data_IF_088742405117
#
_entry.id   IF_088742405117
#
_cell.length_a   1.000
_cell.length_b   1.000
_cell.length_c   1.000
_cell.angle_alpha   90.00
_cell.angle_beta   90.00
_cell.angle_gamma   90.00
#
_symmetry.space_group_name_H-M   'P 1'
#
loop_
_entity.id
_entity.type
_entity.pdbx_description
1 polymer ?
#
# COMPACT_ATOMS: atom_id res chain seq x y z
N UNK A 1 -2.22 23.23 -4.92
CA UNK A 1 -1.39 22.29 -4.79
C UNK A 1 -2.15 20.85 -4.43
N UNK A 2 -2.55 20.01 -5.08
CA UNK A 2 -2.35 19.06 -5.97
C UNK A 2 -2.83 18.91 -7.31
N UNK A 3 -2.78 18.63 -8.28
CA UNK A 3 -3.64 18.77 -9.79
C UNK A 3 -3.92 17.19 -9.83
N UNK A 4 -3.65 16.14 -8.81
CA UNK A 4 -3.84 14.60 -8.92
C UNK A 4 -5.91 14.14 -8.86
N UNK A 5 -6.33 13.63 -9.52
CA UNK A 5 -7.22 13.30 -9.41
C UNK A 5 -7.18 11.97 -8.60
N UNK A 6 -8.28 11.61 -7.90
CA UNK A 6 -8.34 10.45 -7.15
C UNK A 6 -7.57 9.27 -7.60
N UNK A 7 -8.02 9.12 -8.63
CA UNK A 7 -7.47 7.91 -9.92
C UNK A 7 -5.80 7.81 -9.72
N UNK A 8 -5.25 8.94 -9.68
CA UNK A 8 -3.99 8.95 -10.22
C UNK A 8 -3.52 8.74 -8.86
N UNK A 9 -3.85 9.39 -7.70
CA UNK A 9 -2.98 8.54 -6.20
C UNK A 9 -3.26 7.07 -6.06
N UNK A 10 -4.42 6.66 -6.32
CA UNK A 10 -4.46 5.17 -6.08
C UNK A 10 -3.37 3.90 -7.15
N UNK A 11 -3.41 4.68 -8.42
CA UNK A 11 -2.50 4.49 -9.56
C UNK A 11 -0.87 4.85 -8.99
N UNK A 12 -0.60 5.92 -8.25
CA UNK A 12 0.86 6.41 -7.57
C UNK A 12 1.32 5.06 -6.70
N UNK A 13 0.10 4.78 -5.76
CA UNK A 13 0.32 3.80 -4.84
C UNK A 13 1.08 2.25 -5.24
N UNK A 14 -0.29 1.89 -6.28
CA UNK A 14 -0.45 0.74 -6.69
C UNK A 14 0.90 0.52 -7.41
N UNK A 15 1.62 1.61 -8.09
CA UNK A 15 3.14 1.70 -9.18
C UNK A 15 3.99 1.42 -8.02
N UNK A 16 3.68 2.56 -6.67
CA UNK A 16 4.92 2.34 -5.70
C UNK A 16 5.03 0.92 -4.84
N UNK A 17 4.28 0.28 -5.22
CA UNK A 17 3.87 -1.19 -4.17
C UNK A 17 4.43 -1.86 -5.45
N UNK A 18 4.15 -1.75 -6.67
CA UNK A 18 4.14 -2.88 -7.99
C UNK A 18 5.86 -3.02 -7.99
N UNK A 19 6.58 -1.58 -8.04
CA UNK A 19 7.87 -0.99 -8.21
C UNK A 19 8.79 -1.64 -6.87
N UNK A 20 8.18 -1.93 -5.54
CA UNK A 20 8.91 -2.66 -4.46
C UNK A 20 8.34 -4.09 -4.78
N UNK A 21 7.73 -4.55 -4.83
CA UNK A 21 7.68 -5.91 -5.30
C UNK A 21 9.16 -6.15 -6.36
N UNK A 22 8.56 -5.67 -7.41
CA UNK A 22 9.84 -5.86 -8.61
C UNK A 22 11.25 -6.00 -8.00
N UNK A 23 11.21 -4.70 -7.25
CA UNK A 23 12.87 -4.70 -6.77
C UNK A 23 13.22 -5.80 -5.62
N UNK A 24 12.54 -5.86 -4.68
CA UNK A 24 12.45 -7.27 -3.77
C UNK A 24 12.94 -8.46 -4.25
N UNK A 25 12.32 -8.70 -5.28
CA UNK A 25 12.26 -9.86 -6.40
C UNK A 25 13.16 -10.18 -7.05
N UNK A 26 14.21 -8.92 -7.44
CA UNK A 26 15.28 -9.08 -8.33
C UNK A 26 16.29 -9.20 -7.05
N UNK A 27 16.40 -8.57 -6.09
CA UNK A 27 17.37 -8.09 -5.10
C UNK A 27 17.09 -9.44 -4.58
N UNK A 28 16.16 -10.54 -4.25
CA UNK A 28 15.92 -11.43 -3.78
C UNK A 28 17.35 -12.81 -4.46
N UNK A 29 16.50 -12.99 -5.58
CA UNK A 29 16.77 -13.28 -6.67
C UNK A 29 18.90 -13.45 -6.56
N UNK A 30 18.85 -12.21 -6.86
CA UNK A 30 20.66 -11.70 -7.17
C UNK A 30 21.43 -12.20 -5.69
N UNK A 31 20.54 -11.97 -4.62
CA UNK A 31 21.38 -12.45 -2.86
C UNK A 31 21.44 -13.96 -2.99
N UNK A 32 20.41 -14.82 -3.44
CA UNK A 32 20.37 -15.86 -3.11
C UNK A 32 21.26 -16.90 -4.62
N UNK A 33 21.32 -16.44 -5.51
CA UNK A 33 22.34 -16.49 -6.35
C UNK A 33 23.56 -16.69 -6.29
N UNK A 34 23.95 -15.84 -5.87
CA UNK A 34 25.30 -15.07 -4.76
C UNK A 34 25.50 -16.21 -3.56
N UNK A 35 24.59 -16.69 -2.83
CA UNK A 35 24.53 -17.95 -1.92
C UNK A 35 24.74 -19.21 -2.65
N UNK A 36 24.93 -19.51 -3.74
CA UNK A 36 24.86 -21.07 -4.45
C UNK A 36 23.50 -21.58 -4.03
N UNK A 37 22.54 -20.72 -3.88
CA UNK A 37 21.37 -21.51 -4.11
C UNK A 37 20.66 -20.90 -4.89
N UNK A 38 19.46 -22.06 -5.80
CA UNK A 38 18.80 -21.83 -6.80
C UNK A 38 17.73 -21.59 -6.46
N UNK A 39 17.28 -20.38 -6.67
CA UNK A 39 16.09 -19.35 -5.75
C UNK A 39 15.29 -19.69 -6.91
N UNK A 40 13.55 -19.77 -6.55
CA UNK A 40 12.58 -19.48 -7.74
C UNK A 40 12.18 -18.44 -7.62
N UNK A 41 11.52 -18.17 -8.67
CA UNK A 41 10.45 -16.76 -8.55
C UNK A 41 9.53 -16.45 -7.18
N UNK A 42 8.82 -18.07 -7.67
CA UNK A 42 7.68 -18.03 -6.49
C UNK A 42 8.40 -17.48 -4.85
N UNK A 43 9.72 -17.99 -4.72
CA UNK A 43 10.23 -18.05 -3.39
C UNK A 43 10.53 -16.24 -2.72
N UNK A 44 10.69 -15.57 -4.16
CA UNK A 44 11.02 -14.66 -4.39
C UNK A 44 9.86 -13.45 -4.02
N UNK A 45 8.85 -14.11 -4.91
CA UNK A 45 8.03 -13.11 -4.59
C UNK A 45 7.16 -13.33 -3.34
N UNK A 46 7.20 -14.58 -2.66
CA UNK A 46 7.01 -14.94 -1.57
C UNK A 46 7.46 -14.48 -0.38
N UNK A 47 8.99 -13.75 -0.29
CA UNK A 47 9.59 -13.29 0.56
C UNK A 47 9.13 -11.91 0.76
N UNK A 48 9.27 -11.45 -0.55
CA UNK A 48 9.00 -9.60 -0.77
C UNK A 48 7.94 -9.09 -0.26
N UNK A 49 6.77 -10.44 -0.60
CA UNK A 49 5.46 -10.16 0.02
C UNK A 49 5.54 -9.77 1.55
N UNK A 50 5.95 -10.91 2.04
CA UNK A 50 5.94 -10.75 3.65
C UNK A 50 6.80 -10.10 4.32
N UNK A 51 7.85 -9.24 3.35
CA UNK A 51 8.56 -8.29 4.29
C UNK A 51 8.29 -7.08 3.95
N UNK A 52 7.29 -6.55 2.71
CA UNK A 52 6.63 -4.98 2.62
C UNK A 52 5.77 -5.45 3.18
N UNK A 53 4.55 -6.30 3.66
CA UNK A 53 3.89 -6.32 4.78
C UNK A 53 4.66 -6.64 6.28
N UNK A 54 5.45 -6.45 5.98
CA UNK A 54 6.49 -6.04 7.72
C UNK A 54 6.03 -7.70 8.38
N UNK A 55 5.48 -8.81 8.31
CA UNK A 55 5.38 -9.87 8.71
C UNK A 55 6.78 -10.28 9.22
N UNK A 56 7.60 -10.58 8.35
CA UNK A 56 8.99 -11.29 8.80
C UNK A 56 9.10 -12.79 9.02
N UNK A 57 8.02 -13.40 9.29
CA UNK A 57 8.17 -14.83 8.65
C UNK A 57 8.07 -15.52 7.96
N UNK A 58 9.53 -16.56 7.74
CA UNK A 58 9.86 -16.78 6.37
C UNK A 58 10.53 -18.52 7.44
N UNK A 59 10.09 -19.77 6.24
CA UNK A 59 10.38 -20.57 6.03
C UNK A 59 12.03 -20.65 5.91
N UNK A 60 12.84 -21.61 6.78
CA UNK A 60 14.76 -21.33 6.62
C UNK A 60 14.82 -21.28 5.30
N UNK A 61 14.81 -22.08 4.21
CA UNK A 61 15.33 -22.45 2.97
C UNK A 61 14.89 -20.68 2.21
N UNK A 62 13.63 -20.16 2.87
CA UNK A 62 13.19 -18.74 2.16
C UNK A 62 14.05 -17.56 2.46
N UNK A 63 14.36 -17.84 3.76
CA UNK A 63 15.18 -16.92 4.40
C UNK A 63 16.86 -16.60 3.40
N UNK A 64 16.78 -15.02 3.58
CA UNK A 64 18.56 -14.76 3.44
C UNK A 64 18.90 -14.29 4.08
N UNK A 65 20.49 -15.19 4.56
CA UNK A 65 21.15 -14.94 5.82
C UNK A 65 22.29 -13.56 5.63
N UNK A 66 23.06 -13.22 6.05
CA UNK A 66 24.23 -12.54 6.08
C UNK A 66 24.31 -11.00 5.36
N UNK A 67 25.37 -10.86 5.38
CA UNK A 67 25.35 -8.91 5.13
C UNK A 67 24.53 -8.72 4.32
N UNK A 68 24.82 -8.75 3.16
CA UNK A 68 23.93 -8.37 2.08
C UNK A 68 22.64 -8.69 2.60
N UNK A 69 21.71 -9.75 2.18
CA UNK A 69 20.23 -10.08 2.95
C UNK A 69 20.30 -8.96 3.95
N UNK A 70 20.96 -8.58 4.99
CA UNK A 70 20.38 -7.59 6.33
C UNK A 70 20.10 -6.34 5.32
N UNK A 71 21.32 -6.39 4.55
CA UNK A 71 20.63 -4.69 3.96
C UNK A 71 19.58 -4.22 2.96
N UNK A 72 19.74 -5.85 1.93
CA UNK A 72 18.33 -5.36 1.08
C UNK A 72 17.04 -5.62 2.31
N UNK A 73 16.89 -6.36 3.06
CA UNK A 73 15.83 -6.38 4.03
C UNK A 73 15.62 -5.59 4.52
N UNK A 74 16.70 -4.29 4.80
CA UNK A 74 16.51 -3.19 5.50
C UNK A 74 15.90 -2.31 4.78
N UNK A 75 16.26 -2.27 2.90
CA UNK A 75 15.68 -1.41 2.36
C UNK A 75 14.36 -1.65 1.88
N UNK A 76 13.75 -3.05 1.42
CA UNK A 76 12.60 -3.04 1.37
C UNK A 76 11.53 -3.07 2.45
N UNK A 77 12.30 -3.15 4.00
CA UNK A 77 11.38 -3.10 5.23
C UNK A 77 10.77 -1.71 5.04
N UNK A 78 11.76 -1.04 5.15
CA UNK A 78 11.73 0.50 4.98
C UNK A 78 10.54 1.21 3.65
N UNK A 79 11.36 0.48 2.38
CA UNK A 79 10.07 1.00 1.65
C UNK A 79 9.01 0.38 1.71
N UNK A 80 8.54 -0.37 2.11
CA UNK A 80 7.09 -0.92 2.33
C UNK A 80 6.93 0.26 3.56
N UNK A 81 7.31 0.11 4.42
CA UNK A 81 6.45 0.86 5.39
C UNK A 81 6.15 2.22 4.62
N UNK A 82 7.31 3.20 4.76
CA UNK A 82 6.57 4.21 3.67
C UNK A 82 5.58 4.05 2.57
N UNK A 83 5.66 3.21 2.07
CA UNK A 83 4.69 2.98 0.59
C UNK A 83 3.38 2.60 1.03
N UNK A 84 3.50 1.62 2.54
CA UNK A 84 2.30 1.38 2.74
C UNK A 84 1.57 2.45 3.62
N UNK A 85 2.21 3.06 4.88
CA UNK A 85 1.82 3.93 5.63
C UNK A 85 1.02 5.15 4.71
N UNK A 86 2.42 5.68 4.68
CA UNK A 86 2.09 7.07 3.52
C UNK A 86 1.13 7.18 2.71
N UNK A 87 1.25 6.07 1.74
CA UNK A 87 0.31 5.64 0.50
C UNK A 87 -1.16 5.79 0.82
N UNK A 88 -1.15 5.22 1.50
CA UNK A 88 -2.74 3.99 2.19
C UNK A 88 -2.95 5.80 2.53
N UNK A 89 -2.97 6.54 3.37
CA UNK A 89 -2.95 7.45 3.91
C UNK A 89 -3.71 8.35 2.83
N UNK A 90 -2.86 9.30 2.24
CA UNK A 90 -3.15 9.83 0.70
C UNK A 90 -3.98 9.41 -0.63
N UNK A 91 -3.99 7.84 -0.40
CA UNK A 91 -5.51 7.30 -1.16
C UNK A 91 -6.33 6.97 -0.27
N UNK A 92 -7.09 6.93 0.71
CA UNK A 92 -7.93 6.39 1.67
C UNK A 92 -8.41 7.72 1.58
N UNK A 93 -7.91 8.85 2.18
CA UNK A 93 -8.49 9.56 2.66
C UNK A 93 -9.63 10.54 1.97
N UNK A 94 -9.45 10.82 0.79
CA UNK A 94 -10.29 11.49 -0.77
C UNK A 94 -11.02 10.25 -0.53
N UNK A 95 -10.66 8.95 -0.84
CA UNK A 95 -12.36 8.41 -0.70
C UNK A 95 -13.16 8.15 0.17
N UNK A 96 -12.46 8.03 1.54
CA UNK A 96 -13.49 8.16 2.59
C UNK A 96 -14.43 9.52 2.14
N UNK A 97 -13.69 10.89 2.00
CA UNK A 97 -14.75 11.87 2.10
C UNK A 97 -15.32 12.00 0.93
N UNK A 98 -15.34 11.01 -0.69
CA UNK A 98 -16.32 11.15 -1.71
C UNK A 98 -17.16 10.05 -1.46
N UNK A 99 -16.69 9.15 -0.42
CA UNK A 99 -18.01 8.12 -0.11
C UNK A 99 -18.74 8.83 0.74
N UNK A 100 -18.40 9.20 1.87
CA UNK A 100 -19.30 10.04 2.81
C UNK A 100 -20.13 11.63 2.21
N UNK A 101 -19.27 12.31 0.92
CA UNK A 101 -20.17 13.23 0.20
C UNK A 101 -21.03 12.75 -0.46
N UNK A 102 -21.47 11.39 -1.29
CA UNK A 102 -22.22 10.24 -1.76
C UNK A 102 -23.58 10.19 -0.44
N UNK A 103 -22.68 9.75 0.62
CA UNK A 103 -23.97 9.22 1.36
C UNK A 103 -24.75 10.53 2.10
N UNK A 104 -23.90 11.55 2.39
CA UNK A 104 -24.45 12.41 2.99
C UNK A 104 -25.29 13.48 1.98
N UNK A 105 -25.21 13.16 0.30
CA UNK A 105 -25.73 13.60 -1.04
C UNK A 105 -27.31 13.14 -0.41
N UNK A 106 -28.05 14.43 0.31
CA UNK A 106 -29.34 14.19 0.57
C UNK A 106 -29.98 14.06 -0.89
N UNK A 107 -30.99 13.43 -0.14
CA UNK A 107 -32.68 13.92 -1.22
C UNK A 107 -32.66 15.37 -0.84
N UNK A 108 -32.28 15.98 -2.24
CA UNK A 108 -32.85 17.50 -1.71
C UNK A 108 -33.93 16.86 -2.39
N UNK A 109 -34.74 16.47 -1.94
CA UNK A 109 -36.36 16.50 -1.94
C UNK A 109 -36.63 17.72 -2.10
N UNK A 110 -37.54 18.52 -2.83
CA UNK A 110 -37.86 20.08 -3.08
C UNK A 110 -38.96 20.29 -1.67
N UNK A 111 -38.16 21.41 -0.76
CA UNK A 111 -37.93 21.96 0.28
C UNK A 111 -40.04 22.10 0.09
N UNK A 112 -41.07 21.01 0.71
CA UNK A 112 -42.02 21.63 0.64
C UNK A 112 -42.40 22.75 1.46
N UNK A 113 -43.17 23.76 0.44
CA UNK A 113 -43.56 25.41 0.86
C UNK A 113 -44.23 25.51 2.05
N UNK A 114 -44.71 24.69 2.77
CA UNK A 114 -45.27 24.43 3.92
C UNK A 114 -44.17 24.26 5.02
N UNK A 115 -44.87 24.82 6.30
CA UNK A 115 -44.00 24.58 7.44
C UNK A 115 -42.82 23.30 8.15
N UNK A 116 -41.41 23.68 7.85
CA UNK A 116 -40.24 22.94 8.00
C UNK A 116 -39.28 23.39 9.69
N UNK A 117 -39.05 22.52 10.25
CA UNK A 117 -38.37 23.14 12.02
C UNK A 117 -37.21 22.07 10.94
N UNK A 118 -35.63 23.39 11.46
CA UNK A 118 -34.80 23.29 11.68
C UNK A 118 -34.54 22.70 12.81
N UNK A 119 -34.25 21.20 13.05
CA UNK A 119 -33.27 20.73 14.35
C UNK A 119 -31.90 20.81 14.01
N UNK A 120 -30.85 22.07 14.42
CA UNK A 120 -29.97 21.73 14.87
C UNK A 120 -29.46 21.37 16.44
N UNK A 121 -28.44 20.31 16.24
CA UNK A 121 -28.11 19.60 17.47
C UNK A 121 -26.88 19.98 17.54
N UNK A 122 -26.89 20.87 19.00
CA UNK A 122 -25.62 21.21 19.31
C UNK A 122 -24.75 20.58 20.44
#
# INVERSE_FOLDING_TARGET
MSKYTIKNRFALLALGILAVILIGNIGYILVKTHQEADPTMIEAMYWTLVTLTTLGSYPADVSIAGNYGMILTILIVLSGVFTLFIGLQIAIGPWIEETMKRAVKEKTEPIPKEKHVIVCFS
#
